data_IF_498639255486
#
_entry.id   IF_498639255486
#
_cell.length_a   1.000
_cell.length_b   1.000
_cell.length_c   1.000
_cell.angle_alpha   90.00
_cell.angle_beta   90.00
_cell.angle_gamma   90.00
#
_symmetry.space_group_name_H-M   'P 1'
#
loop_
_entity.id
_entity.type
_entity.pdbx_description
1 polymer ?
#
# COMPACT_ATOMS: atom_id res chain seq x y z
N UNK A 1 19.66 15.54 20.15
CA UNK A 1 18.16 16.35 19.60
C UNK A 1 19.25 16.08 18.06
N UNK A 2 18.82 14.80 17.16
CA UNK A 2 18.80 14.47 16.40
C UNK A 2 18.11 14.25 15.09
N UNK A 3 18.04 15.33 14.05
CA UNK A 3 17.43 15.58 13.25
C UNK A 3 16.38 14.72 12.60
N UNK A 4 15.28 15.72 12.71
CA UNK A 4 14.10 14.34 12.13
C UNK A 4 14.39 15.16 10.62
N UNK A 5 15.07 14.56 9.77
CA UNK A 5 15.08 14.61 8.80
C UNK A 5 13.21 14.38 8.52
N UNK A 6 12.35 15.41 8.35
CA UNK A 6 11.47 15.06 7.40
C UNK A 6 11.47 15.23 6.02
N UNK A 7 11.83 14.07 5.42
CA UNK A 7 12.02 13.75 4.41
C UNK A 7 10.74 13.83 3.70
N UNK A 8 10.79 15.15 3.32
CA UNK A 8 9.68 15.79 2.06
C UNK A 8 9.58 15.49 0.83
N UNK A 9 8.38 13.72 1.49
CA UNK A 9 8.24 12.87 0.64
C UNK A 9 7.88 13.71 -0.73
N UNK A 10 7.88 14.12 -2.00
CA UNK A 10 7.58 14.98 -2.88
C UNK A 10 6.21 14.51 -3.30
N UNK A 11 4.63 15.66 -3.09
CA UNK A 11 4.08 15.01 -2.77
C UNK A 11 2.87 14.21 -3.85
N UNK A 12 4.08 14.59 -5.14
CA UNK A 12 3.89 13.79 -6.19
C UNK A 12 4.03 12.24 -6.70
N UNK A 13 4.55 11.68 -5.56
CA UNK A 13 5.41 10.86 -5.40
C UNK A 13 4.24 9.55 -5.25
N UNK A 14 3.04 9.46 -5.94
CA UNK A 14 2.05 8.77 -5.30
C UNK A 14 2.22 7.68 -6.06
N UNK A 15 2.84 6.83 -7.10
CA UNK A 15 3.19 5.70 -7.84
C UNK A 15 3.47 5.07 -7.04
N UNK A 16 2.49 3.88 -6.83
CA UNK A 16 1.81 2.88 -6.18
C UNK A 16 1.45 2.76 -5.11
N UNK A 17 1.28 4.35 -4.72
CA UNK A 17 0.78 4.31 -3.17
C UNK A 17 -0.57 3.74 -3.05
N UNK A 18 -1.25 2.98 -2.04
CA UNK A 18 -2.64 3.24 -1.65
C UNK A 18 -3.51 4.26 -1.00
N UNK A 19 -4.60 4.72 -1.71
CA UNK A 19 -5.17 6.29 -1.37
C UNK A 19 -6.69 5.69 -1.05
N UNK A 20 -7.06 6.59 -0.51
CA UNK A 20 -8.87 6.62 -0.49
C UNK A 20 -8.89 8.08 -1.43
N UNK A 21 -10.18 7.96 -1.84
CA UNK A 21 -10.79 9.38 -2.63
C UNK A 21 -11.91 10.07 -1.26
N UNK A 22 -11.70 11.67 -0.63
CA UNK A 22 -12.22 12.11 -0.14
C UNK A 22 -13.58 12.51 -0.44
N UNK A 23 -13.92 12.76 -1.30
CA UNK A 23 -15.25 12.77 -2.39
C UNK A 23 -15.83 11.79 -2.43
N UNK A 24 -15.46 10.90 -2.74
CA UNK A 24 -16.02 9.76 -2.50
C UNK A 24 -15.62 8.15 -1.49
N UNK A 25 -16.22 8.34 -0.32
CA UNK A 25 -15.43 7.37 0.48
C UNK A 25 -15.91 5.65 0.44
N UNK A 26 -16.94 5.65 -0.48
CA UNK A 26 -17.60 4.55 -0.38
C UNK A 26 -16.86 3.75 -1.98
N UNK A 27 -15.77 4.32 -2.04
CA UNK A 27 -14.73 3.38 -2.85
C UNK A 27 -13.81 2.25 -2.15
N UNK A 28 -13.48 3.09 -1.33
CA UNK A 28 -12.93 2.53 -0.24
C UNK A 28 -11.56 2.59 -0.53
N UNK A 29 -10.29 1.87 -0.87
CA UNK A 29 -9.09 2.25 -1.18
C UNK A 29 -8.67 1.88 -2.30
N UNK A 30 -7.80 2.33 -3.27
CA UNK A 30 -7.52 1.99 -4.76
C UNK A 30 -6.22 2.25 -4.31
N UNK A 31 -5.13 1.44 -5.45
CA UNK A 31 -3.64 1.84 -5.97
C UNK A 31 -3.48 2.91 -6.93
N UNK A 32 -2.39 3.85 -6.82
CA UNK A 32 -2.18 4.70 -7.96
C UNK A 32 -1.36 3.75 -8.57
N UNK A 33 -1.64 3.59 -10.53
CA UNK A 33 -1.12 2.86 -11.39
C UNK A 33 -0.36 3.74 -12.17
N UNK A 34 -0.47 5.03 -12.37
CA UNK A 34 0.19 5.76 -13.11
C UNK A 34 0.17 7.50 -12.84
N UNK A 35 0.83 8.45 -13.05
CA UNK A 35 0.44 9.80 -12.77
C UNK A 35 1.18 11.11 -14.06
N UNK A 36 0.13 12.10 -13.96
CA UNK A 36 0.18 12.89 -15.07
C UNK A 36 0.80 14.19 -14.18
N UNK A 37 2.43 14.28 -14.41
CA UNK A 37 2.44 15.09 -13.80
C UNK A 37 2.39 16.96 -14.44
N UNK A 38 2.01 17.02 -15.86
CA UNK A 38 1.51 18.24 -16.00
C UNK A 38 -0.21 18.65 -15.83
N UNK A 39 -0.89 17.55 -15.55
CA UNK A 39 -2.28 17.59 -14.51
C UNK A 39 -2.21 17.88 -13.43
N UNK A 40 -1.09 17.06 -12.65
CA UNK A 40 -1.24 16.82 -11.25
C UNK A 40 -2.54 16.25 -10.75
N UNK A 41 -2.25 15.07 -11.56
CA UNK A 41 -3.42 13.69 -11.34
C UNK A 41 -3.10 12.25 -11.45
N UNK A 42 -3.36 11.57 -11.09
CA UNK A 42 -3.12 10.13 -10.87
C UNK A 42 -4.13 8.82 -11.86
N UNK A 43 -3.90 8.14 -12.38
CA UNK A 43 -5.05 7.36 -12.28
C UNK A 43 -5.02 5.77 -11.51
N UNK A 44 -6.13 5.64 -10.83
CA UNK A 44 -5.97 5.13 -9.90
C UNK A 44 -6.93 3.82 -10.36
N UNK A 45 -6.07 2.45 -10.00
CA UNK A 45 -7.00 1.02 -10.50
C UNK A 45 -7.57 0.49 -8.75
N UNK A 46 -7.48 -0.90 -9.10
CA UNK A 46 -8.23 -1.99 -7.96
C UNK A 46 -8.59 -1.24 -6.58
N UNK A 47 -9.52 -0.13 -6.76
CA UNK A 47 -10.92 0.45 -6.11
C UNK A 47 -11.10 -0.54 -5.07
N UNK A 48 -11.44 -0.30 -3.97
CA UNK A 48 -12.28 -1.94 -3.49
C UNK A 48 -13.41 -2.44 -3.48
N UNK A 49 -14.31 -0.67 -4.09
CA UNK A 49 -15.63 -1.19 -4.40
C UNK A 49 -15.71 -0.21 -6.10
N UNK A 50 -15.14 -0.78 -6.95
CA UNK A 50 -14.21 0.10 -8.00
C UNK A 50 -15.83 0.56 -9.25
N UNK A 51 -17.02 -0.26 -8.33
CA UNK A 51 -18.05 0.53 -9.80
C UNK A 51 -19.65 0.72 -8.63
N UNK A 52 -19.84 1.78 -8.08
CA UNK A 52 -20.83 2.70 -7.62
C UNK A 52 -21.91 3.13 -8.70
N UNK A 53 -22.88 2.96 -8.44
CA UNK A 53 -24.40 3.22 -9.38
C UNK A 53 -24.13 3.15 -10.85
N UNK A 54 -23.71 2.13 -11.46
CA UNK A 54 -23.12 1.27 -12.74
C UNK A 54 -21.83 2.21 -13.46
N UNK A 55 -21.34 3.44 -12.65
CA UNK A 55 -20.15 4.18 -13.18
C UNK A 55 -19.19 3.33 -12.68
N UNK A 56 -17.96 2.86 -13.49
CA UNK A 56 -16.40 2.08 -13.36
C UNK A 56 -15.69 3.42 -12.76
N UNK A 57 -14.87 3.28 -11.64
CA UNK A 57 -13.88 4.44 -11.07
C UNK A 57 -12.60 4.07 -11.11
N UNK A 58 -12.17 2.50 -11.94
CA UNK A 58 -11.10 2.25 -12.73
C UNK A 58 -10.36 2.93 -13.62
N UNK A 59 -9.40 3.64 -14.06
CA UNK A 59 -9.19 4.02 -14.81
C UNK A 59 -9.14 5.33 -15.30
N UNK A 60 -9.96 6.41 -14.35
CA UNK A 60 -10.02 7.39 -14.92
C UNK A 60 -8.83 8.34 -13.57
N UNK A 61 -8.68 9.68 -14.32
CA UNK A 61 -7.71 10.49 -13.65
C UNK A 61 -8.20 11.24 -12.76
N UNK A 62 -7.76 10.90 -11.60
CA UNK A 62 -7.52 11.92 -10.36
C UNK A 62 -6.77 12.65 -10.08
N UNK A 63 -7.51 14.02 -9.44
CA UNK A 63 -6.36 15.22 -9.31
C UNK A 63 -6.05 14.38 -7.83
N UNK A 64 -4.75 15.19 -7.58
CA UNK A 64 -4.25 14.95 -5.92
C UNK A 64 -4.59 15.00 -5.07
N UNK A 65 -5.76 16.58 -5.28
CA UNK A 65 -6.17 17.03 -4.05
C UNK A 65 -7.50 16.54 -3.74
N UNK A 66 -8.01 15.36 -4.16
CA UNK A 66 -9.02 14.35 -4.30
C UNK A 66 -8.48 13.32 -3.14
N UNK A 67 -7.32 13.03 -3.50
CA UNK A 67 -6.55 11.77 -2.88
C UNK A 67 -6.25 12.14 -1.63
N UNK A 68 -5.86 11.18 -0.73
CA UNK A 68 -5.42 10.83 0.54
C UNK A 68 -4.64 9.16 0.66
N UNK A 69 -3.68 9.56 1.37
CA UNK A 69 -3.06 8.32 1.64
C UNK A 69 -4.22 7.03 2.20
N UNK A 70 -3.99 5.78 2.12
CA UNK A 70 -4.81 4.69 2.81
C UNK A 70 -4.41 4.96 4.16
N UNK A 71 -5.30 4.60 5.08
CA UNK A 71 -5.59 4.31 6.23
C UNK A 71 -5.79 3.28 6.99
N UNK A 72 -5.10 2.02 7.74
CA UNK A 72 -5.33 0.75 7.89
C UNK A 72 -5.64 -0.29 7.33
N UNK A 73 -4.47 -0.13 5.68
CA UNK A 73 -4.94 -0.76 4.60
C UNK A 73 -4.29 -1.92 5.19
N UNK A 74 -4.63 -3.35 5.13
CA UNK A 74 -4.31 -4.34 5.32
C UNK A 74 -3.67 -4.78 3.57
N UNK A 75 -2.30 -5.34 3.04
CA UNK A 75 -1.53 -5.54 2.19
C UNK A 75 -1.40 -6.62 1.95
N UNK A 76 -0.96 -7.53 2.83
CA UNK A 76 -0.53 -8.68 3.14
C UNK A 76 -0.03 -9.31 4.10
N UNK A 77 0.71 -10.70 4.33
CA UNK A 77 1.11 -11.69 5.36
C UNK A 77 2.39 -12.20 5.53
N UNK A 78 3.25 -12.29 6.21
CA UNK A 78 4.15 -13.24 5.85
C UNK A 78 4.34 -14.11 7.25
N UNK A 79 4.43 -15.51 7.17
CA UNK A 79 3.71 -15.59 8.62
C UNK A 79 2.96 -15.25 9.31
N UNK A 80 2.76 -15.44 10.76
CA UNK A 80 1.92 -14.42 11.47
C UNK A 80 1.84 -12.95 11.49
N UNK A 81 2.78 -12.28 11.13
CA UNK A 81 2.91 -10.89 11.17
C UNK A 81 2.29 -10.20 9.80
N UNK A 82 1.03 -9.86 9.84
CA UNK A 82 0.20 -8.58 8.68
C UNK A 82 1.12 -7.19 8.47
N UNK A 83 0.99 -7.19 7.41
CA UNK A 83 1.59 -6.00 6.72
C UNK A 83 1.00 -5.13 6.41
N UNK A 84 0.52 -3.87 6.80
CA UNK A 84 -0.88 -2.36 6.21
C UNK A 84 0.06 -1.59 6.33
N UNK A 85 -0.38 -0.69 5.39
CA UNK A 85 -0.56 0.55 5.42
C UNK A 85 -1.52 1.50 5.84
N UNK A 86 -0.65 2.59 6.71
CA UNK A 86 -1.13 3.51 7.17
C UNK A 86 -0.71 5.09 7.26
N UNK A 87 -1.19 6.32 6.57
CA UNK A 87 -0.91 7.52 6.45
C UNK A 87 1.01 7.90 5.48
N UNK A 88 0.67 6.33 4.51
CA UNK A 88 1.93 6.54 3.60
C UNK A 88 3.10 6.05 4.33
N UNK A 89 3.11 5.15 5.52
CA UNK A 89 3.87 4.43 6.26
C UNK A 89 3.40 3.17 5.78
N UNK A 90 4.58 2.33 6.07
CA UNK A 90 4.05 0.93 6.50
C UNK A 90 4.36 0.19 7.69
N UNK A 91 3.65 -0.40 8.41
CA UNK A 91 3.57 -0.88 9.75
C UNK A 91 2.93 -2.25 9.64
N UNK A 92 3.54 -3.00 10.35
CA UNK A 92 3.81 -4.35 11.05
C UNK A 92 2.72 -4.66 12.23
N UNK A 93 2.43 -5.60 12.61
CA UNK A 93 1.59 -6.59 13.39
C UNK A 93 1.76 -7.49 13.98
N UNK A 94 2.25 -8.66 14.68
CA UNK A 94 1.42 -9.75 14.90
C UNK A 94 0.16 -9.98 14.93
N UNK A 95 -0.52 -10.85 14.26
CA UNK A 95 -1.81 -11.42 14.40
C UNK A 95 -2.25 -12.05 15.55
N UNK A 96 -3.19 -11.90 16.09
CA UNK A 96 -4.15 -11.93 17.31
C UNK A 96 -5.33 -12.44 17.02
N UNK A 97 -5.79 -13.65 17.30
CA UNK A 97 -7.01 -14.48 16.99
C UNK A 97 -8.57 -13.66 17.62
N UNK A 98 -9.13 -12.98 17.14
CA UNK A 98 -10.68 -12.52 17.70
C UNK A 98 -11.42 -13.41 17.45
N UNK A 99 -12.73 -13.02 17.83
CA UNK A 99 -13.95 -13.80 18.51
C UNK A 99 -14.50 -13.78 16.62
N UNK A 100 -14.30 -14.58 15.79
CA UNK A 100 -14.78 -14.91 14.19
C UNK A 100 -13.96 -14.32 13.75
N UNK A 101 -12.64 -14.54 13.73
CA UNK A 101 -11.47 -14.50 13.38
C UNK A 101 -10.27 -15.40 13.77
N UNK A 102 -10.31 -16.44 13.42
CA UNK A 102 -9.63 -17.82 14.71
C UNK A 102 -7.49 -17.76 14.02
N UNK A 103 -7.77 -17.52 12.84
CA UNK A 103 -6.25 -17.50 12.24
C UNK A 103 -5.83 -16.34 11.11
N UNK A 104 -4.67 -16.27 11.01
CA UNK A 104 -3.94 -15.48 9.73
C UNK A 104 -4.55 -15.66 8.62
N UNK A 105 -4.77 -16.71 8.43
CA UNK A 105 -5.32 -17.28 7.10
C UNK A 105 -6.73 -17.15 6.87
N UNK A 106 -7.43 -17.21 7.94
CA UNK A 106 -9.22 -16.42 7.60
C UNK A 106 -8.63 -15.15 8.07
N UNK A 107 -7.90 -14.53 8.37
CA UNK A 107 -7.91 -13.06 8.15
C UNK A 107 -7.60 -12.37 6.31
N UNK A 108 -6.57 -13.56 6.14
CA UNK A 108 -6.03 -13.47 4.44
C UNK A 108 -7.08 -13.43 3.55
N UNK A 109 -8.13 -14.39 4.23
CA UNK A 109 -8.45 -15.61 3.20
C UNK A 109 -10.02 -14.63 2.68
N UNK A 110 -10.71 -15.15 1.42
CA UNK A 110 -11.65 -14.30 0.95
C UNK A 110 -12.47 -14.25 1.69
N UNK A 111 -12.88 -14.63 2.91
CA UNK A 111 -13.98 -15.00 4.07
C UNK A 111 -14.21 -13.46 4.64
N UNK A 112 -13.04 -12.62 4.86
CA UNK A 112 -13.31 -11.39 5.73
C UNK A 112 -13.22 -10.27 4.37
N UNK A 113 -13.95 -9.33 4.84
CA UNK A 113 -14.36 -8.20 3.94
C UNK A 113 -13.08 -7.33 3.98
N UNK A 114 -13.13 -6.33 3.11
CA UNK A 114 -11.81 -5.43 3.54
C UNK A 114 -12.41 -4.22 4.68
N UNK A 115 -13.91 -3.92 5.07
CA UNK A 115 -14.42 -3.41 6.05
C UNK A 115 -13.44 -3.74 7.59
N UNK A 116 -14.08 -5.19 7.60
CA UNK A 116 -13.82 -5.55 8.50
C UNK A 116 -12.41 -6.08 8.88
N UNK A 117 -11.40 -6.08 7.95
CA UNK A 117 -9.72 -6.21 8.02
C UNK A 117 -9.43 -4.93 8.59
N UNK A 118 -9.89 -3.66 7.70
CA UNK A 118 -9.43 -2.42 8.17
C UNK A 118 -9.98 -2.00 9.67
N UNK A 119 -11.11 -2.44 10.21
CA UNK A 119 -11.67 -2.35 11.55
C UNK A 119 -10.54 -2.99 12.49
N UNK A 120 -10.26 -4.16 12.43
CA UNK A 120 -9.78 -5.06 13.04
C UNK A 120 -8.12 -4.04 13.17
N UNK A 121 -7.59 -4.15 12.02
CA UNK A 121 -6.02 -3.29 11.89
C UNK A 121 -5.90 -2.16 12.90
N UNK A 122 -7.57 -1.28 12.73
CA UNK A 122 -7.58 0.19 13.13
C UNK A 122 -7.71 -0.43 15.09
N UNK A 123 -8.17 -0.86 15.43
CA UNK A 123 -8.24 -1.38 16.57
C UNK A 123 -7.03 -1.97 17.09
N UNK A 124 -6.36 -2.51 16.63
CA UNK A 124 -4.99 -3.44 17.08
C UNK A 124 -3.91 -2.26 17.06
N UNK A 125 -3.69 -1.46 16.09
CA UNK A 125 -2.81 -0.51 15.83
C UNK A 125 -2.98 0.65 17.25
N UNK A 126 -4.77 0.86 17.44
CA UNK A 126 -4.56 2.35 18.25
C UNK A 126 -4.82 1.65 19.74
N UNK A 127 -4.07 -0.09 19.90
CA UNK A 127 -4.02 -0.84 21.21
C UNK A 127 -2.98 -1.07 21.22
N UNK A 128 -2.09 0.03 20.40
CA UNK A 128 -0.16 -0.35 20.39
C UNK A 128 0.37 -1.54 19.99
N UNK A 129 -0.52 -2.85 19.35
CA UNK A 129 0.04 -3.91 18.97
C UNK A 129 0.64 -3.57 17.41
N UNK A 130 0.70 -2.25 16.79
CA UNK A 130 1.22 -1.68 15.30
C UNK A 130 2.79 -1.30 15.62
N UNK A 131 3.70 -1.78 14.91
CA UNK A 131 4.80 -1.47 14.97
C UNK A 131 5.25 -0.37 13.43
N UNK A 132 5.90 0.28 13.43
CA UNK A 132 6.68 0.76 12.26
C UNK A 132 7.52 -0.08 11.48
N UNK A 133 7.94 -0.43 9.98
CA UNK A 133 8.67 -1.34 10.01
C UNK A 133 10.12 -0.46 9.95
N UNK A 134 10.44 -1.77 10.24
CA UNK A 134 12.20 -1.15 10.45
C UNK A 134 12.97 -1.37 9.14
N UNK A 135 14.14 -0.65 9.10
CA UNK A 135 15.18 -0.57 7.85
C UNK A 135 15.47 -2.50 7.35
N UNK A 136 15.87 -3.19 8.44
CA UNK A 136 15.98 -4.51 8.41
C UNK A 136 14.85 -5.50 7.75
N UNK A 137 13.54 -5.37 8.31
CA UNK A 137 12.65 -5.72 7.82
C UNK A 137 12.00 -5.58 6.50
N UNK A 138 12.29 -4.12 6.23
CA UNK A 138 12.45 -3.62 4.85
C UNK A 138 13.19 -4.28 3.75
N UNK A 139 14.41 -4.35 4.34
CA UNK A 139 15.61 -5.31 3.07
C UNK A 139 14.89 -6.84 3.06
N UNK A 140 14.61 -7.71 4.41
CA UNK A 140 13.41 -9.03 4.39
C UNK A 140 12.60 -8.66 3.46
N UNK A 141 11.62 -7.98 3.36
CA UNK A 141 10.21 -7.40 2.71
C UNK A 141 10.59 -7.71 1.05
N UNK A 142 11.93 -7.09 0.65
CA UNK A 142 12.49 -6.86 -0.43
C UNK A 142 12.50 -8.06 -1.46
N UNK A 143 13.56 -8.35 -0.57
CA UNK A 143 14.17 -9.74 -0.94
C UNK A 143 13.15 -11.20 -0.80
N UNK A 144 12.16 -11.28 -0.43
CA UNK A 144 10.72 -11.51 0.15
C UNK A 144 9.91 -12.01 -1.68
N UNK A 145 9.42 -10.25 -1.51
CA UNK A 145 8.69 -10.31 -3.07
C UNK A 145 9.34 -10.57 -4.66
N UNK A 146 10.89 -10.31 -3.88
CA UNK A 146 11.80 -10.93 -5.15
C UNK A 146 12.15 -12.13 -5.74
N UNK A 147 11.69 -12.80 -4.59
CA UNK A 147 11.87 -14.46 -4.86
C UNK A 147 10.36 -14.68 -5.17
N UNK A 148 9.08 -14.49 -4.45
CA UNK A 148 7.49 -14.74 -4.32
C UNK A 148 6.95 -14.02 -5.31
N UNK A 149 7.16 -12.58 -5.47
CA UNK A 149 6.66 -11.79 -5.53
C UNK A 149 5.43 -11.36 -5.13
N UNK A 150 4.64 -12.21 -3.47
CA UNK A 150 3.97 -11.94 -2.69
C UNK A 150 4.03 -9.99 -2.32
N UNK A 151 3.01 -9.48 -1.64
CA UNK A 151 3.29 -7.53 -0.94
C UNK A 151 3.81 -7.26 -1.73
N UNK A 152 3.58 -7.07 -2.93
CA UNK A 152 4.07 -6.34 -3.64
C UNK A 152 3.68 -5.06 -3.90
N UNK A 153 2.43 -4.71 -3.06
CA UNK A 153 1.76 -3.27 -3.14
C UNK A 153 2.27 -2.68 -2.00
N UNK A 154 3.79 -3.28 -1.47
CA UNK A 154 4.44 -2.46 -0.37
C UNK A 154 5.60 -1.76 -0.68
N UNK A 155 6.25 -2.70 -1.84
CA UNK A 155 7.44 -2.09 -2.71
C UNK A 155 7.96 -0.34 -2.83
N UNK A 156 6.34 0.37 -3.48
CA UNK A 156 6.50 1.70 -3.49
C UNK A 156 7.04 2.55 -2.69
N UNK A 157 6.62 1.74 -1.31
CA UNK A 157 6.95 2.60 0.04
C UNK A 157 8.35 2.21 0.42
N UNK A 158 8.95 1.04 -0.18
CA UNK A 158 9.86 0.31 0.55
C UNK A 158 11.09 1.42 -0.07
N UNK A 159 10.95 0.97 -1.26
CA UNK A 159 11.41 1.72 -2.68
C UNK A 159 10.50 2.42 -3.23
N UNK A 160 10.90 4.08 -2.89
CA UNK A 160 10.22 5.07 -3.71
C UNK A 160 10.47 5.24 -5.14
N UNK A 161 9.55 5.24 -5.98
CA UNK A 161 9.82 5.71 -7.41
C UNK A 161 10.74 7.26 -7.31
N UNK A 162 11.49 8.03 -7.15
CA UNK A 162 12.14 8.92 -7.56
C UNK A 162 12.57 9.41 -8.54
N UNK A 163 12.09 8.87 -9.60
CA UNK A 163 11.99 9.16 -10.95
C UNK A 163 10.96 9.99 -11.76
N UNK A 164 10.66 11.31 -12.02
CA UNK A 164 9.81 11.71 -13.01
C UNK A 164 9.44 11.24 -14.13
N UNK A 165 9.82 10.46 -14.79
CA UNK A 165 9.62 9.94 -16.31
C UNK A 165 8.78 8.27 -15.92
N UNK A 166 8.73 7.78 -14.79
CA UNK A 166 8.20 6.74 -14.97
C UNK A 166 6.43 7.53 -14.77
N UNK A 167 5.74 6.69 -15.93
CA UNK A 167 4.69 6.97 -16.37
C UNK A 167 3.53 5.78 -15.60
N UNK A 168 4.57 4.72 -15.21
CA UNK A 168 3.09 3.65 -14.60
C UNK A 168 4.44 2.46 -14.06
N UNK A 169 3.09 1.56 -12.50
CA UNK A 169 3.83 1.20 -11.65
C UNK A 169 4.21 -0.10 -11.74
N UNK A 170 3.51 -1.12 -13.00
CA UNK A 170 4.23 -1.87 -14.16
C UNK A 170 5.39 -1.80 -14.13
N UNK A 171 5.83 -0.93 -15.24
CA UNK A 171 7.19 -0.39 -15.44
C UNK A 171 8.04 -0.20 -14.17
N UNK A 172 7.64 0.54 -13.70
CA UNK A 172 8.15 0.71 -11.93
C UNK A 172 9.01 -0.68 -11.44
N UNK A 173 8.41 -1.52 -11.48
CA UNK A 173 8.68 -2.97 -10.40
C UNK A 173 8.78 -3.74 -11.30
N UNK A 174 8.51 -4.10 -12.68
CA UNK A 174 9.59 -4.65 -13.67
C UNK A 174 11.32 -4.12 -13.91
N UNK A 175 11.30 -2.59 -13.80
CA UNK A 175 12.90 -2.02 -13.90
C UNK A 175 13.65 -2.60 -12.37
N UNK A 176 12.74 -2.25 -11.35
CA UNK A 176 13.35 -2.86 -10.21
C UNK A 176 13.52 -4.30 -10.21
N UNK A 177 12.75 -5.40 -10.54
CA UNK A 177 13.22 -6.61 -10.62
C UNK A 177 14.55 -6.88 -11.10
N UNK A 178 14.41 -6.53 -13.08
CA UNK A 178 15.61 -6.65 -13.13
C UNK A 178 17.32 -6.00 -12.83
N UNK A 179 16.66 -5.11 -12.03
CA UNK A 179 18.45 -4.44 -11.09
C UNK A 179 18.61 -4.97 -10.31
N UNK A 180 17.77 -5.69 -9.59
CA UNK A 180 18.63 -6.75 -8.30
C UNK A 180 18.17 -7.90 -8.62
N UNK A 181 17.83 -8.37 -9.66
CA UNK A 181 18.51 -9.59 -10.39
C UNK A 181 19.86 -9.67 -10.80
N UNK A 182 20.14 -8.17 -11.31
CA UNK A 182 21.68 -7.76 -12.21
C UNK A 182 22.74 -8.08 -10.81
N UNK A 183 22.15 -7.38 -9.40
CA UNK A 183 23.13 -7.60 -8.68
C UNK A 183 23.44 -9.20 -7.90
N UNK A 184 22.57 -10.02 -7.74
CA UNK A 184 22.72 -11.79 -7.86
C UNK A 184 23.47 -12.33 -8.95
N UNK A 185 23.77 -12.04 -9.78
CA UNK A 185 24.65 -13.10 -10.81
C UNK A 185 25.98 -12.00 -11.21
#
# INVERSE_FOLDING_TARGET
>A
MQNSTISTRNPNQMLGLWVEDVTYPALGVGQVQSYDAHRHSCIVERWQNPVINHLSFNGILYPYHRLQHARYHYVGRHGNTLYYVHHGTVWRMDFEPTPGIWSVADFAGAGTSFYERRAYTEAMHLEGGGDELTHDEAEMLISYWQYSGELEGLIPYLIPCEHHERSSLGQYLSELRQTYAMVVA
#
